data_IF_828282874430
#
_entry.id   IF_828282874430
#
_cell.length_a   1.000
_cell.length_b   1.000
_cell.length_c   1.000
_cell.angle_alpha   90.00
_cell.angle_beta   90.00
_cell.angle_gamma   90.00
#
_symmetry.space_group_name_H-M   'P 1'
#
loop_
_entity.id
_entity.type
_entity.pdbx_description
1 polymer ?
#
# COMPACT_ATOMS: atom_id res chain seq x y z
N UNK A 1 -6.15 -3.26 -5.89
CA UNK A 1 -6.38 -3.99 -4.70
C UNK A 1 -7.82 -3.17 -3.42
N UNK A 2 -8.40 -3.68 -2.80
CA UNK A 2 -9.55 -3.60 -1.77
C UNK A 2 -8.94 -3.01 -0.63
N UNK A 3 -9.32 -1.58 0.23
CA UNK A 3 -9.15 -0.97 1.36
C UNK A 3 -10.76 -0.85 1.95
N UNK A 4 -11.48 -1.38 2.67
CA UNK A 4 -12.73 -0.84 3.11
C UNK A 4 -13.40 -0.77 2.03
N UNK A 5 -13.16 -1.75 1.47
CA UNK A 5 -14.50 -1.74 -0.23
C UNK A 5 -14.16 -0.81 -1.16
N UNK A 6 -13.09 -0.29 -0.68
CA UNK A 6 -12.83 1.05 -1.83
C UNK A 6 -11.89 0.48 -2.53
N UNK A 7 -11.30 0.41 -3.91
CA UNK A 7 -10.37 0.25 -4.84
C UNK A 7 -9.12 1.45 -4.49
N UNK A 8 -8.15 0.66 -4.29
CA UNK A 8 -6.94 1.31 -3.60
C UNK A 8 -5.84 0.66 -5.28
N UNK A 9 -5.44 1.76 -6.36
CA UNK A 9 -4.88 1.55 -7.42
C UNK A 9 -3.79 2.99 -7.56
N UNK A 10 -2.34 2.88 -8.05
CA UNK A 10 -2.01 4.22 -8.14
C UNK A 10 -2.38 5.59 -8.84
N UNK A 11 -3.70 5.42 -9.21
CA UNK A 11 -4.15 6.83 -9.56
C UNK A 11 -5.37 7.11 -8.07
N UNK A 12 -5.79 6.41 -7.32
CA UNK A 12 -6.82 5.94 -6.01
C UNK A 12 -5.80 6.23 -4.59
N UNK A 13 -4.85 5.80 -4.35
CA UNK A 13 -4.53 5.66 -3.57
C UNK A 13 -4.24 7.60 -2.39
N UNK A 14 -3.78 8.35 -3.55
CA UNK A 14 -4.14 9.70 -2.86
C UNK A 14 -5.45 10.12 -2.32
N UNK A 15 -6.40 9.87 -2.60
CA UNK A 15 -7.64 10.18 -1.73
C UNK A 15 -7.46 9.13 -0.64
N UNK A 16 -7.38 8.67 0.14
CA UNK A 16 -7.15 8.19 1.51
C UNK A 16 -6.58 9.01 2.31
N UNK A 17 -6.86 8.94 3.91
CA UNK A 17 -6.19 9.73 4.81
C UNK A 17 -4.95 8.96 4.97
N UNK A 18 -4.38 10.06 5.87
CA UNK A 18 -2.82 9.40 6.13
C UNK A 18 -2.39 7.69 7.47
N UNK A 19 -3.83 8.07 8.01
CA UNK A 19 -4.17 6.88 8.99
C UNK A 19 -4.18 5.49 8.03
N UNK A 20 -5.57 5.91 7.05
CA UNK A 20 -5.75 4.67 6.19
C UNK A 20 -4.44 4.45 5.33
N UNK A 21 -3.49 5.21 4.98
CA UNK A 21 -2.93 5.02 4.14
C UNK A 21 -1.57 4.31 5.12
N UNK A 22 -1.04 4.11 6.24
CA UNK A 22 -0.52 3.84 7.07
C UNK A 22 -1.27 2.32 7.15
N UNK A 23 -2.30 2.51 7.60
CA UNK A 23 -2.92 0.28 8.02
C UNK A 23 -2.92 -0.11 6.41
N UNK A 24 -2.75 0.53 5.43
CA UNK A 24 -2.75 -0.30 4.34
C UNK A 24 -1.26 -0.56 3.93
N UNK A 25 -0.32 0.08 4.48
CA UNK A 25 0.84 -0.04 4.25
C UNK A 25 1.53 -1.71 5.37
N UNK A 26 1.28 -0.95 6.17
CA UNK A 26 0.88 -2.29 7.02
C UNK A 26 0.94 -3.58 6.79
N UNK A 27 -0.65 -4.00 5.91
CA UNK A 27 -1.19 -4.65 4.78
C UNK A 27 -0.69 -5.10 4.27
N UNK A 28 -0.30 -3.94 3.18
CA UNK A 28 0.80 -4.51 1.89
C UNK A 28 2.29 -5.13 2.43
N UNK A 29 2.74 -4.44 3.32
CA UNK A 29 3.91 -5.59 4.20
C UNK A 29 3.86 -6.85 4.28
N UNK A 30 2.95 -7.33 5.57
CA UNK A 30 2.62 -8.23 5.89
C UNK A 30 2.13 -9.37 4.43
N UNK A 31 1.39 -8.76 3.54
CA UNK A 31 0.71 -9.51 2.56
C UNK A 31 2.70 -10.13 1.73
N UNK A 32 3.38 -9.08 0.99
CA UNK A 32 4.15 -9.68 0.70
C UNK A 32 5.33 -10.34 1.12
N UNK A 33 5.21 -10.49 2.81
CA UNK A 33 6.22 -11.57 3.32
C UNK A 33 5.31 -12.39 3.29
N UNK A 34 4.17 -12.65 3.57
CA UNK A 34 3.47 -14.43 3.51
C UNK A 34 3.16 -14.58 2.08
N UNK A 35 3.63 -13.90 0.53
CA UNK A 35 3.75 -14.36 -0.33
C UNK A 35 5.24 -15.14 -0.55
N UNK A 36 6.01 -14.95 0.07
CA UNK A 36 7.31 -15.29 -0.52
C UNK A 36 7.56 -16.84 0.18
N UNK A 37 6.55 -16.90 1.21
CA UNK A 37 6.38 -18.32 1.65
C UNK A 37 5.81 -19.34 1.10
N UNK A 38 5.03 -18.89 -0.01
CA UNK A 38 4.03 -19.82 -0.67
C UNK A 38 4.82 -20.85 -1.63
N UNK A 39 4.79 -21.85 -1.43
CA UNK A 39 5.61 -22.90 -2.20
C UNK A 39 4.71 -23.22 -3.69
N UNK A 40 3.70 -22.98 -3.85
CA UNK A 40 3.19 -22.90 -5.29
C UNK A 40 2.17 -21.94 -5.33
N UNK A 41 2.88 -20.30 -5.88
CA UNK A 41 1.94 -19.60 -5.99
C UNK A 41 0.50 -19.77 -7.04
N UNK A 42 -0.53 -19.41 -6.87
CA UNK A 42 -1.13 -18.80 -8.48
C UNK A 42 -0.98 -17.60 -9.13
N UNK A 43 -1.43 -18.01 -10.52
CA UNK A 43 -1.47 -16.72 -11.15
C UNK A 43 -1.94 -14.99 -10.42
N UNK A 44 -3.31 -15.65 -9.75
CA UNK A 44 -3.86 -14.56 -8.77
C UNK A 44 -2.42 -13.85 -7.77
N UNK A 45 -2.04 -14.72 -7.04
CA UNK A 45 -0.92 -14.72 -6.21
C UNK A 45 -0.15 -13.66 -6.91
N UNK A 46 0.59 -14.26 -7.58
CA UNK A 46 1.42 -13.39 -8.30
C UNK A 46 1.20 -12.02 -8.87
N UNK A 47 0.10 -11.48 -9.51
CA UNK A 47 -0.48 -10.82 -10.27
C UNK A 47 -0.81 -9.61 -8.43
N UNK A 48 -1.32 -10.19 -7.08
CA UNK A 48 -1.48 -9.84 -6.04
C UNK A 48 -0.05 -8.96 -5.32
N UNK A 49 1.00 -10.00 -5.65
CA UNK A 49 2.63 -9.50 -5.42
C UNK A 49 2.61 -8.26 -6.29
N UNK A 50 2.42 -8.18 -7.69
CA UNK A 50 3.01 -7.25 -8.36
C UNK A 50 2.40 -5.97 -8.61
N UNK A 51 0.98 -6.13 -8.03
CA UNK A 51 0.06 -4.96 -7.54
C UNK A 51 0.58 -4.41 -6.49
N UNK A 52 1.29 -5.20 -5.23
CA UNK A 52 1.78 -5.17 -3.92
C UNK A 52 3.18 -4.11 -3.75
N UNK A 53 3.75 -4.67 -4.52
CA UNK A 53 5.40 -4.03 -5.13
C UNK A 53 4.99 -2.74 -5.70
N UNK A 54 4.17 -2.58 -6.33
CA UNK A 54 4.14 -1.30 -7.17
C UNK A 54 3.58 -0.27 -6.36
N UNK A 55 2.36 -0.73 -5.84
CA UNK A 55 1.35 0.12 -4.52
C UNK A 55 2.34 0.99 -3.42
N UNK A 56 3.13 -0.13 -2.72
CA UNK A 56 4.12 0.14 -1.20
C UNK A 56 5.04 1.30 -1.67
N UNK A 57 5.54 1.37 -2.28
CA UNK A 57 6.69 2.76 -2.80
C UNK A 57 6.05 3.83 -2.78
N UNK A 58 4.74 3.86 -3.46
CA UNK A 58 3.91 5.23 -4.24
C UNK A 58 3.18 5.86 -2.31
N UNK A 59 2.90 4.60 -1.82
CA UNK A 59 2.23 5.05 -0.27
C UNK A 59 3.34 5.11 0.94
N UNK A 60 4.48 4.78 0.83
CA UNK A 60 5.76 5.20 1.62
C UNK A 60 6.02 6.31 1.16
N UNK A 61 5.94 6.77 0.03
CA UNK A 61 6.47 8.32 0.07
C UNK A 61 4.90 9.40 -0.06
N UNK A 62 4.16 8.60 -0.12
CA UNK A 62 2.74 9.59 0.26
C UNK A 62 2.68 10.11 1.51
N UNK A 63 3.11 9.18 2.68
CA UNK A 63 2.71 9.30 3.89
C UNK A 63 3.64 10.05 4.41
N UNK A 64 5.37 10.06 3.88
CA UNK A 64 6.30 11.15 3.74
C UNK A 64 6.24 11.98 3.62
N UNK A 65 5.91 12.31 2.49
CA UNK A 65 5.48 13.58 1.85
C UNK A 65 4.39 14.33 2.99
N UNK A 66 3.16 13.63 3.60
CA UNK A 66 2.23 14.11 4.01
C UNK A 66 2.84 14.81 5.75
N UNK A 67 3.74 13.71 6.13
CA UNK A 67 4.71 13.81 7.23
C UNK A 67 5.38 15.38 7.78
N UNK A 68 5.77 15.45 6.10
CA UNK A 68 6.86 16.43 5.93
C UNK A 68 6.08 18.11 5.76
N UNK A 69 4.81 17.63 5.03
CA UNK A 69 3.85 19.13 5.22
C UNK A 69 3.56 19.22 6.56
N UNK A 70 3.41 18.55 7.53
CA UNK A 70 2.68 18.85 8.79
C UNK A 70 3.99 19.87 9.53
N UNK A 71 5.10 20.17 9.01
CA UNK A 71 6.12 21.36 9.81
C UNK A 71 5.91 22.70 9.42
N UNK A 72 5.01 22.82 8.76
CA UNK A 72 5.33 24.49 8.39
C UNK A 72 3.85 25.22 8.27
N UNK A 73 3.11 24.99 10.08
CA UNK A 73 2.84 25.39 10.84
C UNK A 73 2.96 25.43 11.94
N UNK A 74 4.14 26.45 12.54
CA UNK A 74 4.39 26.72 13.67
C UNK A 74 5.53 28.38 13.62
#
# INVERSE_FOLDING_TARGET
MKLYDFEVNPYTYKNFKTEQLKNFQSMLKSNIRNFKDIDNPTLEDMEHEYKAEELLPLIEHEIKVRSKDGRDQK
#
